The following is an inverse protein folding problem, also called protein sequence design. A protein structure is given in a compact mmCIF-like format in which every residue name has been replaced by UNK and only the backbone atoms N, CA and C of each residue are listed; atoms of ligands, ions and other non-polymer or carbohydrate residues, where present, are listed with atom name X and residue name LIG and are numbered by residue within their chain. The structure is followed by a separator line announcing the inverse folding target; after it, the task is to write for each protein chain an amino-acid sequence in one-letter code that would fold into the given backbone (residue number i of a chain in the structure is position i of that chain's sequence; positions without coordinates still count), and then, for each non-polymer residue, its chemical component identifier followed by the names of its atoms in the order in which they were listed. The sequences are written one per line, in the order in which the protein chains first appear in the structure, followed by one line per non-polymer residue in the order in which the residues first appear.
data_IF_055226310671
#
_entry.id   IF_055226310671
#
_cell.length_a   1.000
_cell.length_b   1.000
_cell.length_c   1.000
_cell.angle_alpha   90.00
_cell.angle_beta   90.00
_cell.angle_gamma   90.00
#
_symmetry.space_group_name_H-M   'P 1'
#
loop_
_entity.id
_entity.type
_entity.pdbx_description
1 polymer ?
#
# COMPACT_ATOMS: atom_id res chain seq x y z
N UNK A 1 16.29 -15.39 -16.28
CA UNK A 1 15.50 -14.61 -17.56
C UNK A 1 14.27 -14.72 -18.06
N UNK A 2 13.77 -15.60 -18.19
CA UNK A 2 12.75 -16.33 -19.23
C UNK A 2 11.58 -15.54 -17.98
N UNK A 3 11.51 -15.88 -16.68
CA UNK A 3 10.77 -15.28 -15.60
C UNK A 3 10.53 -13.26 -15.84
N UNK A 4 11.95 -12.70 -15.66
CA UNK A 4 11.55 -11.74 -15.70
C UNK A 4 11.44 -11.09 -16.72
N UNK A 5 11.74 -11.15 -18.31
CA UNK A 5 10.72 -11.14 -19.53
C UNK A 5 9.32 -11.60 -19.02
N UNK A 6 8.77 -12.49 -18.55
CA UNK A 6 7.20 -12.83 -18.39
C UNK A 6 6.92 -11.66 -18.18
N UNK A 7 7.22 -11.34 -16.58
CA UNK A 7 7.09 -10.24 -15.56
C UNK A 7 7.07 -8.74 -16.12
N UNK A 8 7.69 -8.98 -17.17
CA UNK A 8 7.81 -6.85 -18.00
C UNK A 8 6.88 -7.29 -19.14
N UNK A 9 6.61 -8.40 -19.65
CA UNK A 9 5.43 -8.66 -20.72
C UNK A 9 3.97 -8.42 -19.97
N UNK A 10 4.11 -8.94 -18.84
CA UNK A 10 2.72 -8.80 -18.44
C UNK A 10 2.67 -7.48 -17.28
N UNK A 11 3.32 -7.16 -17.23
CA UNK A 11 3.32 -5.78 -16.81
C UNK A 11 2.79 -4.82 -17.66
N UNK A 12 3.62 -4.96 -18.64
CA UNK A 12 3.37 -3.97 -20.08
C UNK A 12 2.12 -4.23 -20.52
N UNK A 13 1.86 -5.24 -20.88
CA UNK A 13 0.55 -5.26 -21.51
C UNK A 13 -0.67 -4.83 -20.31
N UNK A 14 -0.53 -5.16 -18.77
CA UNK A 14 -1.72 -4.12 -17.96
C UNK A 14 -1.53 -3.28 -17.96
N UNK A 15 -0.58 -2.51 -17.67
CA UNK A 15 -0.58 -0.73 -17.95
C UNK A 15 -1.28 -0.85 -19.06
N UNK A 16 -0.98 -0.86 -20.25
CA UNK A 16 -2.41 -0.65 -21.55
C UNK A 16 -3.63 -1.20 -21.06
N UNK A 17 -4.49 -2.13 -20.82
CA UNK A 17 -5.35 -2.60 -20.04
C UNK A 17 -5.83 -1.63 -19.01
N UNK A 18 -5.17 -1.35 -17.90
CA UNK A 18 -5.80 -0.77 -17.19
C UNK A 18 -6.41 0.75 -17.54
N UNK A 19 -5.47 1.44 -18.70
CA UNK A 19 -5.51 2.43 -19.30
C UNK A 19 -7.44 2.23 -20.32
N UNK A 20 -7.63 0.98 -20.83
CA UNK A 20 -8.46 1.14 -21.40
C UNK A 20 -9.93 0.38 -20.99
N UNK A 21 -9.63 -0.62 -19.71
CA UNK A 21 -10.95 -0.90 -18.98
C UNK A 21 -11.41 -0.07 -18.01
N UNK A 22 -10.67 0.51 -17.28
CA UNK A 22 -10.64 1.31 -16.35
C UNK A 22 -11.07 2.49 -16.46
N UNK A 23 -11.76 2.56 -18.17
CA UNK A 23 -11.78 3.91 -18.73
C UNK A 23 -11.36 5.10 -17.88
N UNK A 24 -10.82 5.45 -18.14
CA UNK A 24 -10.93 7.21 -18.64
C UNK A 24 -10.89 7.78 -17.07
N UNK A 25 -12.02 7.21 -15.97
CA UNK A 25 -12.57 8.30 -14.93
C UNK A 25 -11.20 8.31 -14.09
N UNK A 26 -10.76 7.02 -13.91
CA UNK A 26 -9.45 6.84 -12.92
C UNK A 26 -8.68 6.57 -13.44
N UNK A 27 -8.28 6.17 -15.00
CA UNK A 27 -7.01 5.68 -15.11
C UNK A 27 -5.15 5.54 -14.51
N UNK A 28 -4.93 6.11 -15.07
CA UNK A 28 -3.35 5.88 -13.92
C UNK A 28 -3.34 7.35 -13.26
N UNK A 29 -3.86 8.10 -13.54
CA UNK A 29 -3.97 9.54 -13.26
C UNK A 29 -5.28 10.20 -12.01
N UNK A 30 -4.64 9.44 -10.75
CA UNK A 30 -5.83 9.73 -9.52
C UNK A 30 -5.93 10.82 -9.41
N UNK A 31 -7.03 11.66 -8.59
CA UNK A 31 -7.05 12.73 -8.39
C UNK A 31 -6.59 13.57 -7.06
N UNK A 32 -6.07 12.39 -6.34
CA UNK A 32 -4.91 12.85 -5.38
C UNK A 32 -3.55 12.63 -6.16
N UNK A 33 -3.32 12.79 -7.37
CA UNK A 33 -2.32 12.84 -7.46
C UNK A 33 -1.56 14.19 -8.50
N UNK A 34 -2.75 14.86 -8.65
CA UNK A 34 -2.74 16.19 -9.24
C UNK A 34 -1.60 17.21 -7.82
N UNK A 35 -1.62 16.90 -6.64
CA UNK A 35 -0.89 17.53 -5.71
C UNK A 35 0.14 16.87 -5.57
N UNK A 36 0.33 15.82 -5.72
CA UNK A 36 1.89 14.60 -5.86
C UNK A 36 2.50 15.10 -7.10
N UNK A 37 1.86 15.32 -7.92
CA UNK A 37 2.59 15.90 -9.40
C UNK A 37 2.81 17.66 -9.65
N UNK A 38 2.24 18.35 -8.58
CA UNK A 38 2.12 19.60 -8.65
C UNK A 38 3.69 19.94 -7.78
N UNK A 39 3.71 18.74 -7.08
CA UNK A 39 5.02 19.09 -5.88
C UNK A 39 5.92 18.23 -6.52
N UNK A 40 6.48 17.41 -7.55
CA UNK A 40 7.07 16.89 -7.97
C UNK A 40 7.68 17.94 -9.25
N UNK A 41 6.56 18.48 -9.97
CA UNK A 41 7.33 19.47 -10.65
C UNK A 41 7.83 21.34 -9.96
N UNK A 42 7.58 21.40 -8.85
CA UNK A 42 8.12 22.72 -7.78
C UNK A 42 9.58 22.17 -7.52
N UNK A 43 9.70 21.17 -7.66
CA UNK A 43 11.05 20.08 -6.75
C UNK A 43 12.17 20.37 -8.16
N UNK A 44 11.92 20.12 -9.92
CA UNK A 44 12.31 20.52 -10.89
C UNK A 44 12.54 21.42 -11.34
N UNK A 45 12.26 22.56 -10.50
CA UNK A 45 12.62 24.32 -10.75
C UNK A 45 11.27 24.77 -11.23
N UNK A 46 10.22 24.27 -11.89
CA UNK A 46 9.39 24.85 -12.06
C UNK A 46 8.04 25.69 -11.13
N UNK A 47 8.11 27.24 -11.52
CA UNK A 47 7.37 27.55 -10.21
C UNK A 47 5.71 27.29 -10.19
N UNK A 48 5.67 27.92 -8.72
CA UNK A 48 4.75 27.09 -8.64
C UNK A 48 3.15 27.48 -9.60
N UNK A 49 3.15 28.32 -9.76
CA UNK A 49 2.13 29.13 -11.22
C UNK A 49 2.02 27.95 -12.77
N UNK A 50 3.53 28.39 -12.85
CA UNK A 50 3.39 27.00 -14.10
C UNK A 50 3.24 25.57 -13.71
N UNK A 51 3.77 25.48 -12.95
CA UNK A 51 3.53 23.95 -11.90
C UNK A 51 1.97 23.16 -12.17
N UNK A 52 1.48 24.82 -11.48
CA UNK A 52 -0.42 24.33 -11.53
C UNK A 52 -0.79 24.48 -13.01
N UNK A 53 -0.48 24.99 -13.57
CA UNK A 53 -1.23 25.10 -15.02
C UNK A 53 -1.20 23.71 -16.18
N UNK A 54 0.35 23.75 -15.55
CA UNK A 54 0.82 21.91 -16.29
C UNK A 54 0.11 20.89 -15.76
N UNK A 55 -0.21 21.01 -14.43
CA UNK A 55 -1.31 19.71 -13.53
C UNK A 55 -2.61 20.11 -14.50
N UNK A 56 -2.84 21.24 -14.03
CA UNK A 56 -4.64 21.38 -14.41
C UNK A 56 -4.43 21.34 -16.15
N UNK A 57 -3.79 21.24 -16.73
CA UNK A 57 -3.79 21.12 -17.96
C UNK A 57 -3.76 19.71 -18.71
N UNK A 58 -2.87 18.82 -17.90
CA UNK A 58 -2.58 17.39 -18.30
C UNK A 58 -3.65 16.72 -17.84
N UNK A 59 -4.11 17.17 -16.36
CA UNK A 59 -5.66 16.23 -16.09
C UNK A 59 -6.76 16.73 -16.91
N UNK A 60 -7.23 17.74 -17.39
CA UNK A 60 -8.30 18.17 -18.26
C UNK A 60 -7.91 17.15 -19.71
N UNK A 61 -6.87 16.97 -19.95
CA UNK A 61 -6.22 16.37 -21.55
C UNK A 61 -6.63 14.71 -21.02
N UNK A 62 -6.19 14.36 -20.39
CA UNK A 62 -6.19 12.75 -20.23
C UNK A 62 -6.77 12.18 -18.70
N UNK A 63 -7.52 12.87 -18.02
CA UNK A 63 -8.17 12.23 -16.84
C UNK A 63 -9.68 12.90 -16.95
N UNK A 64 -10.31 11.86 -17.86
CA UNK A 64 -11.69 12.19 -18.28
C UNK A 64 -12.60 12.21 -17.02
N UNK A 65 -13.47 13.75 -16.83
CA UNK A 65 -14.84 13.67 -15.54
C UNK A 65 -14.00 13.96 -14.45
N UNK A 66 -12.65 13.91 -14.50
CA UNK A 66 -12.04 14.23 -13.00
C UNK A 66 -12.48 15.49 -12.71
N UNK A 67 -12.67 16.17 -11.36
CA UNK A 67 -12.68 17.38 -10.63
C UNK A 67 -10.98 17.60 -11.07
N UNK A 68 -11.01 18.37 -11.86
CA UNK A 68 -9.16 18.91 -12.00
C UNK A 68 -9.08 20.31 -10.99
N UNK A 69 -8.57 20.37 -10.40
CA UNK A 69 -8.30 21.42 -9.09
C UNK A 69 -8.36 22.88 -10.15
N UNK A 70 -8.15 23.45 -9.24
CA UNK A 70 -7.96 25.11 -10.24
C UNK A 70 -6.66 25.05 -10.13
N UNK A 71 -5.74 25.45 -10.84
CA UNK A 71 -4.11 25.82 -11.10
C UNK A 71 -3.97 26.70 -9.49
N UNK A 72 -4.72 27.59 -9.52
CA UNK A 72 -4.44 28.31 -8.51
C UNK A 72 -4.51 28.10 -7.24
N UNK A 73 -5.40 27.34 -6.65
CA UNK A 73 -5.84 26.85 -5.72
C UNK A 73 -4.92 25.36 -5.75
N UNK A 74 -3.97 24.68 -6.25
CA UNK A 74 -3.27 24.06 -6.03
C UNK A 74 -1.72 24.43 -5.47
N UNK A 75 -1.42 26.10 -5.05
CA UNK A 75 -0.49 26.24 -4.33
C UNK A 75 -0.80 26.35 -3.13
N UNK A 76 0.73 26.36 -2.12
CA UNK A 76 0.89 25.50 -0.95
C UNK A 76 0.17 26.10 -0.13
N UNK A 77 -0.25 27.58 0.31
CA UNK A 77 -0.84 28.30 0.92
C UNK A 77 -2.62 28.56 1.03
N UNK A 78 -3.27 28.38 -0.31
CA UNK A 78 -4.51 27.99 -0.18
C UNK A 78 -5.08 26.93 -0.12
N UNK A 79 -4.59 25.65 -0.94
CA UNK A 79 -5.30 24.07 -0.74
C UNK A 79 -4.72 23.80 0.66
N UNK A 80 -6.14 23.63 1.29
CA UNK A 80 -6.56 22.97 2.61
C UNK A 80 -5.55 21.62 2.83
N UNK A 81 -6.21 20.50 1.91
CA UNK A 81 -5.19 18.95 1.72
C UNK A 81 -3.90 19.29 2.13
N UNK A 82 -3.18 20.61 1.91
CA UNK A 82 -1.71 20.67 1.66
C UNK A 82 -1.17 20.10 3.36
N UNK A 83 -1.86 20.52 4.40
CA UNK A 83 -1.71 19.99 5.85
C UNK A 83 -1.35 18.31 5.64
N UNK A 84 -2.03 17.61 4.98
CA UNK A 84 -2.16 16.36 4.82
C UNK A 84 -0.67 15.88 4.14
N UNK A 85 -1.17 16.34 2.59
CA UNK A 85 0.22 16.20 1.87
C UNK A 85 1.92 16.80 1.80
N UNK A 86 1.79 17.26 2.57
CA UNK A 86 3.30 17.82 3.02
C UNK A 86 4.09 17.00 3.72
N UNK A 87 3.09 16.11 4.24
CA UNK A 87 3.87 14.59 5.13
C UNK A 87 4.45 13.67 4.08
N UNK A 88 3.82 13.40 3.18
CA UNK A 88 3.87 12.61 2.48
C UNK A 88 4.93 13.12 1.21
N UNK A 89 6.11 12.98 1.58
CA UNK A 89 7.45 13.55 0.50
C UNK A 89 7.59 12.32 -0.12
N UNK A 90 7.80 11.08 0.50
CA UNK A 90 8.51 10.32 -0.54
C UNK A 90 8.50 9.96 -2.31
N UNK A 91 7.03 9.82 -2.16
CA UNK A 91 6.57 9.89 -4.10
C UNK A 91 7.11 10.62 -4.86
N UNK A 92 6.80 12.20 -4.02
CA UNK A 92 7.33 13.28 -5.54
C UNK A 92 9.00 13.24 -5.52
N UNK A 93 9.41 13.20 -4.27
CA UNK A 93 10.68 13.30 -4.03
C UNK A 93 10.90 12.17 -5.04
N UNK A 94 11.17 10.83 -5.50
CA UNK A 94 11.03 9.51 -6.07
C UNK A 94 10.71 9.85 -7.62
N UNK A 95 9.57 10.57 -7.91
CA UNK A 95 9.16 10.81 -8.78
C UNK A 95 9.97 12.05 -9.32
N UNK A 96 10.53 13.04 -9.03
CA UNK A 96 11.27 14.26 -9.80
C UNK A 96 11.78 14.14 -10.96
N UNK A 97 12.82 13.29 -10.46
CA UNK A 97 13.98 13.16 -11.88
C UNK A 97 13.17 12.42 -13.12
N UNK A 98 12.44 11.47 -13.03
CA UNK A 98 11.38 10.87 -14.06
C UNK A 98 10.58 12.09 -14.44
N UNK A 99 9.81 13.06 -13.79
CA UNK A 99 9.16 13.93 -14.17
C UNK A 99 9.89 14.92 -14.80
N UNK A 100 11.58 15.46 -14.83
CA UNK A 100 12.15 15.99 -15.81
C UNK A 100 12.28 15.67 -16.91
N UNK A 101 12.62 14.33 -17.12
CA UNK A 101 12.80 13.17 -18.09
C UNK A 101 11.56 13.14 -19.14
N UNK A 102 10.94 12.86 -18.52
CA UNK A 102 9.42 12.23 -18.91
C UNK A 102 8.15 13.19 -19.17
N UNK A 103 8.23 14.41 -18.49
CA UNK A 103 6.93 15.12 -17.87
C UNK A 103 6.19 14.35 -16.80
N UNK A 104 4.83 14.29 -17.68
CA UNK A 104 4.15 13.96 -16.08
C UNK A 104 3.55 12.21 -16.09
N UNK A 105 4.23 12.07 -17.84
CA UNK A 105 4.25 10.79 -17.39
C UNK A 105 4.98 9.89 -16.48
N UNK A 106 6.16 10.81 -16.24
CA UNK A 106 7.59 10.51 -15.35
C UNK A 106 6.59 10.05 -13.76
N UNK A 107 5.48 10.25 -13.41
CA UNK A 107 5.03 10.34 -12.46
C UNK A 107 4.48 8.60 -12.18
N UNK A 108 4.59 7.95 -13.24
CA UNK A 108 3.83 6.79 -13.52
C UNK A 108 5.27 5.59 -13.47
N UNK A 109 5.96 5.92 -12.84
CA UNK A 109 7.62 4.69 -12.99
C UNK A 109 7.83 4.44 -12.03
N UNK A 110 7.06 5.33 -10.67
CA UNK A 110 7.48 4.99 -9.09
C UNK A 110 6.44 3.60 -9.08
N UNK A 111 5.25 4.34 -9.42
CA UNK A 111 4.00 3.20 -8.91
C UNK A 111 4.66 1.87 -10.13
N UNK A 112 4.71 2.26 -11.24
CA UNK A 112 5.17 0.66 -12.23
C UNK A 112 6.77 0.20 -11.28
N UNK A 113 7.45 0.79 -11.10
CA UNK A 113 8.65 0.29 -10.28
C UNK A 113 8.02 -0.60 -8.89
N UNK A 114 6.90 0.17 -8.32
CA UNK A 114 6.42 -0.68 -6.87
C UNK A 114 5.73 -2.02 -7.35
N UNK A 115 4.88 -2.07 -8.14
CA UNK A 115 4.51 -3.22 -8.87
C UNK A 115 5.47 -4.28 -9.01
N UNK A 116 6.73 -4.03 -9.62
CA UNK A 116 7.62 -4.64 -9.87
C UNK A 116 8.54 -5.22 -8.13
N UNK A 117 8.60 -4.51 -7.43
CA UNK A 117 8.96 -4.49 -6.14
C UNK A 117 8.44 -6.00 -5.22
N UNK A 118 6.84 -5.37 -5.49
CA UNK A 118 5.57 -6.29 -5.15
C UNK A 118 6.15 -8.08 -5.69
N UNK A 119 6.20 -7.94 -6.60
CA UNK A 119 6.03 -9.33 -7.54
C UNK A 119 7.43 -10.17 -7.30
N UNK A 120 8.43 -9.13 -7.21
CA UNK A 120 9.89 -9.78 -6.92
C UNK A 120 10.14 -10.34 -5.43
N UNK A 121 9.15 -9.55 -4.56
CA UNK A 121 9.23 -9.84 -3.18
C UNK A 121 8.29 -11.08 -2.77
N UNK A 122 7.41 -11.16 -3.80
CA UNK A 122 6.75 -12.56 -3.70
C UNK A 122 7.60 -13.57 -3.92
N UNK A 123 8.49 -13.40 -5.11
CA UNK A 123 8.92 -14.78 -5.73
C UNK A 123 10.20 -14.61 -4.72
N UNK A 124 10.86 -13.69 -3.70
CA UNK A 124 11.55 -13.98 -2.70
C UNK A 124 11.30 -14.31 -1.90
N UNK A 125 10.18 -14.61 -1.31
CA UNK A 125 9.21 -14.68 0.01
C UNK A 125 9.22 -16.56 -0.40
N UNK A 126 8.78 -16.87 -1.61
CA UNK A 126 8.88 -18.36 -2.01
C UNK A 126 10.18 -19.11 -1.70
N UNK A 127 10.69 -18.60 -2.69
CA UNK A 127 12.15 -19.19 -2.57
C UNK A 127 12.56 -19.50 -1.39
N UNK A 128 12.36 -18.63 -0.21
CA UNK A 128 13.17 -18.66 1.19
C UNK A 128 12.30 -19.75 1.66
N UNK A 129 11.08 -20.32 1.39
CA UNK A 129 10.17 -20.83 2.14
C UNK A 129 10.29 -22.54 0.91
N UNK A 130 10.84 -22.47 -0.13
CA UNK A 130 11.18 -23.65 -0.75
C UNK A 130 9.80 -23.96 -1.83
N UNK A 131 9.04 -23.07 -2.19
CA UNK A 131 7.80 -22.89 -2.48
C UNK A 131 7.71 -22.33 -4.00
N UNK A 132 8.54 -21.97 -4.35
CA UNK A 132 8.64 -21.23 -5.85
C UNK A 132 7.52 -21.19 -6.74
N UNK A 133 6.62 -22.49 -6.90
CA UNK A 133 6.26 -22.48 -8.11
C UNK A 133 4.80 -21.49 -7.83
N UNK A 134 4.33 -22.01 -6.30
CA UNK A 134 3.11 -21.47 -5.80
C UNK A 134 3.19 -20.21 -5.71
N UNK A 135 4.68 -19.80 -5.18
CA UNK A 135 4.90 -18.36 -5.42
C UNK A 135 4.54 -17.31 -6.52
N UNK A 136 5.06 -17.99 -8.01
CA UNK A 136 5.08 -17.65 -9.15
C UNK A 136 3.74 -17.79 -9.41
N UNK A 137 2.68 -18.79 -9.07
CA UNK A 137 1.37 -18.68 -9.44
C UNK A 137 0.56 -17.31 -8.51
N UNK A 138 0.73 -17.29 -7.40
CA UNK A 138 0.32 -16.05 -6.25
C UNK A 138 0.97 -14.61 -7.27
N UNK A 139 1.77 -14.33 -7.65
CA UNK A 139 1.98 -13.09 -8.26
C UNK A 139 1.50 -13.21 -9.27
N UNK A 140 1.15 -14.19 -10.35
CA UNK A 140 0.13 -14.08 -11.61
C UNK A 140 -1.20 -13.40 -11.12
N UNK A 141 -1.72 -14.61 -9.99
CA UNK A 141 -3.15 -14.02 -9.83
C UNK A 141 -3.49 -12.85 -9.04
N UNK A 142 -2.60 -12.12 -7.99
CA UNK A 142 -2.20 -10.83 -8.09
C UNK A 142 -1.52 -9.61 -9.02
N UNK A 143 -1.47 -9.93 -9.60
CA UNK A 143 -1.34 -9.09 -10.81
C UNK A 143 -2.39 -9.06 -12.13
N UNK A 144 -3.36 -10.19 -12.08
CA UNK A 144 -4.39 -10.24 -13.08
C UNK A 144 -5.47 -9.66 -11.99
N UNK A 145 -5.27 -9.36 -10.45
CA UNK A 145 -6.42 -9.02 -9.58
C UNK A 145 -6.61 -7.40 -10.36
N UNK A 146 -7.92 -6.94 -10.69
CA UNK A 146 -7.90 -5.73 -11.92
C UNK A 146 -7.60 -4.39 -10.28
N UNK A 147 -8.34 -5.13 -8.80
CA UNK A 147 -8.54 -3.95 -8.07
C UNK A 147 -7.19 -3.87 -7.37
N UNK A 148 -5.98 -4.78 -7.22
CA UNK A 148 -5.12 -4.06 -7.06
C UNK A 148 -4.02 -3.77 -8.09
N UNK A 149 -4.10 -3.92 -9.10
CA UNK A 149 -3.56 -3.47 -10.45
C UNK A 149 -3.91 -1.72 -10.71
N UNK A 150 -5.15 -1.49 -10.50
CA UNK A 150 -5.40 -0.07 -10.40
C UNK A 150 -4.81 0.88 -9.67
N UNK A 151 -4.46 0.10 -8.06
CA UNK A 151 -4.15 1.19 -6.83
C UNK A 151 -2.75 0.81 -7.27
N UNK A 152 -1.72 -0.33 -7.65
CA UNK A 152 -0.74 -0.41 -7.49
C UNK A 152 -0.33 0.98 -9.17
N UNK A 153 -0.94 0.95 -10.12
CA UNK A 153 -0.53 1.31 -11.12
C UNK A 153 -0.38 3.11 -11.09
N UNK A 154 -1.61 3.50 -10.10
CA UNK A 154 -2.52 5.12 -9.88
C UNK A 154 -0.77 6.01 -9.40
N UNK A 155 -0.96 7.19 -9.87
CA UNK A 155 0.36 8.34 -9.57
C UNK A 155 -0.20 8.72 -8.15
N UNK A 156 -0.46 7.59 -7.48
CA UNK A 156 -0.86 7.84 -5.57
C UNK A 156 0.70 7.61 -4.85
N UNK A 157 0.60 7.65 -3.42
CA UNK A 157 1.82 6.63 -2.75
C UNK A 157 1.13 5.55 -2.09
N UNK A 158 0.20 4.30 -2.71
CA UNK A 158 -0.45 3.20 -1.97
C UNK A 158 0.47 2.35 -2.43
N UNK A 159 0.74 2.69 -3.52
CA UNK A 159 1.79 1.21 -4.33
C UNK A 159 2.91 1.23 -4.18
N UNK A 160 3.83 2.33 -3.43
CA UNK A 160 4.89 2.86 -2.84
C UNK A 160 5.02 2.17 -1.50
N UNK A 161 3.76 2.52 -0.94
CA UNK A 161 4.06 1.99 0.73
C UNK A 161 3.93 0.53 0.46
N UNK A 162 2.93 -0.34 -0.35
CA UNK A 162 2.91 -1.77 -0.71
C UNK A 162 3.96 -2.56 -1.06
N UNK A 163 5.09 -1.62 -1.56
CA UNK A 163 6.26 -1.90 -1.89
C UNK A 163 7.39 -1.78 -0.73
N UNK A 164 7.12 -0.60 -0.15
CA UNK A 164 7.83 -0.86 1.43
C UNK A 164 7.80 -1.73 2.04
N UNK A 165 6.45 -2.30 2.09
CA UNK A 165 6.02 -3.44 3.31
C UNK A 165 6.21 -4.76 2.70
N UNK A 166 6.22 -5.40 1.40
CA UNK A 166 7.04 -6.19 0.57
C UNK A 166 8.36 -6.11 0.99
N UNK A 167 9.14 -4.80 0.98
CA UNK A 167 10.90 -5.17 1.13
C UNK A 167 10.31 -5.27 3.00
N UNK A 168 9.87 -4.78 3.64
CA UNK A 168 9.69 -5.18 4.86
C UNK A 168 9.97 -6.43 5.17
N UNK A 169 8.88 -7.56 4.47
CA UNK A 169 8.89 -9.19 5.15
C UNK A 169 9.84 -9.94 4.55
N UNK A 170 10.32 -8.98 3.08
CA UNK A 170 11.44 -9.69 2.34
C UNK A 170 13.14 -9.44 3.41
N UNK A 171 12.83 -8.37 3.87
CA UNK A 171 14.30 -8.10 4.64
C UNK A 171 14.24 -8.18 6.22
N UNK A 172 12.90 -8.93 6.77
CA UNK A 172 12.87 -9.37 7.76
C UNK A 172 12.57 -11.14 7.87
N UNK A 173 12.78 -11.89 6.52
CA UNK A 173 13.38 -12.64 6.42
C UNK A 173 14.67 -13.30 5.71
N UNK A 174 15.31 -12.61 5.52
CA UNK A 174 16.56 -12.52 4.58
C UNK A 174 17.84 -12.12 5.96
N UNK A 175 17.59 -10.83 6.21
CA UNK A 175 18.57 -10.39 7.36
C UNK A 175 18.51 -11.13 8.52
N UNK A 176 20.04 -11.86 8.67
CA UNK A 176 20.03 -12.66 10.05
C UNK A 176 20.78 -11.96 10.68
N UNK A 177 21.28 -10.94 10.51
CA UNK A 177 21.66 -10.05 11.85
C UNK A 177 21.26 -9.29 12.06
N UNK A 178 20.67 -9.24 13.53
CA UNK A 178 20.21 -8.41 14.41
C UNK A 178 20.22 -7.42 14.37
N UNK A 179 21.34 -6.22 14.34
CA UNK A 179 21.40 -5.07 14.01
C UNK A 179 21.17 -4.69 12.68
N UNK A 180 21.70 -5.13 11.97
CA UNK A 180 21.52 -4.52 10.17
C UNK A 180 19.75 -5.11 9.86
N UNK A 181 19.42 -5.86 10.50
CA UNK A 181 17.80 -5.96 10.27
C UNK A 181 17.43 -5.34 10.65
N UNK A 182 17.10 -4.63 11.95
CA UNK A 182 16.91 -3.68 12.70
C UNK A 182 17.22 -2.20 12.17
N UNK A 183 17.84 -2.07 11.23
CA UNK A 183 18.14 -0.89 10.83
C UNK A 183 17.49 -0.45 9.75
N UNK A 184 17.68 -1.75 9.08
CA UNK A 184 16.71 -2.34 7.83
C UNK A 184 15.64 -1.55 7.76
N UNK A 185 14.49 -2.55 8.31
CA UNK A 185 13.39 -2.44 9.10
C UNK A 185 13.39 -1.25 9.65
N UNK A 186 13.84 -0.68 10.38
CA UNK A 186 13.51 0.87 11.16
C UNK A 186 13.27 1.84 9.68
N UNK A 187 14.67 1.78 8.81
CA UNK A 187 14.77 3.00 7.59
C UNK A 187 13.21 2.69 6.65
N UNK A 188 13.06 0.97 6.50
CA UNK A 188 11.53 0.80 5.71
C UNK A 188 10.49 2.23 6.26
N UNK A 189 10.03 1.71 8.12
CA UNK A 189 9.51 2.54 8.50
C UNK A 189 9.62 3.71 8.57
N UNK A 190 10.57 4.38 8.81
CA UNK A 190 10.59 5.94 8.22
C UNK A 190 10.27 6.30 6.99
N UNK A 191 10.67 5.63 5.59
CA UNK A 191 10.39 5.54 4.54
C UNK A 191 8.56 5.72 4.25
N UNK A 192 8.29 4.68 4.84
CA UNK A 192 6.82 4.46 4.60
C UNK A 192 5.96 5.32 5.15
N UNK A 193 6.44 5.75 6.37
CA UNK A 193 6.02 7.74 7.07
C UNK A 193 6.14 8.45 6.64
N UNK A 194 6.96 8.14 5.34
CA UNK A 194 7.01 9.78 4.52
C UNK A 194 5.98 9.13 3.19
N UNK A 195 5.53 8.12 2.83
CA UNK A 195 4.54 7.92 2.20
C UNK A 195 2.89 8.26 2.16
N UNK A 196 2.50 7.74 3.55
CA UNK A 196 1.34 7.62 4.15
C UNK A 196 1.31 7.59 5.79
N UNK A 197 0.49 8.23 5.86
CA UNK A 197 0.50 8.00 7.58
C UNK A 197 -0.21 6.68 7.73
N UNK A 198 0.13 5.61 8.11
CA UNK A 198 -0.04 4.15 8.00
C UNK A 198 0.76 3.37 9.60
N UNK A 199 0.65 4.38 10.49
CA UNK A 199 1.48 4.36 11.85
C UNK A 199 0.95 2.86 12.32
N UNK A 200 -0.70 3.05 12.22
CA UNK A 200 -1.32 1.80 12.69
C UNK A 200 -1.05 0.17 11.98
N UNK A 201 -1.14 0.34 10.78
CA UNK A 201 -0.08 -0.56 10.21
C UNK A 201 1.39 -0.71 10.78
N UNK A 202 2.14 -0.11 10.73
CA UNK A 202 3.38 -0.34 11.81
C UNK A 202 3.25 -0.93 12.95
N UNK A 203 2.40 -0.02 13.84
CA UNK A 203 2.44 -0.88 15.15
C UNK A 203 1.81 -2.00 15.39
N UNK A 204 0.49 -2.61 14.25
CA UNK A 204 0.19 -3.90 14.12
C UNK A 204 1.76 -4.86 13.72
N UNK A 205 2.19 -4.46 12.72
CA UNK A 205 3.53 -5.29 12.35
C UNK A 205 4.54 -5.45 14.03
N UNK A 206 4.84 -4.30 14.69
CA UNK A 206 5.63 -4.37 15.86
C UNK A 206 5.06 -4.93 16.71
N UNK A 207 3.78 -5.02 17.16
CA UNK A 207 2.66 -6.31 18.31
C UNK A 207 2.87 -7.55 17.28
N UNK A 208 2.95 -7.62 16.30
CA UNK A 208 3.56 -9.78 15.85
C UNK A 208 5.11 -9.38 16.01
N UNK A 209 5.82 -8.53 15.75
CA UNK A 209 7.14 -9.35 16.53
C UNK A 209 7.20 -8.93 18.43
N UNK A 210 6.37 -8.54 18.81
CA UNK A 210 6.55 -8.72 20.33
C UNK A 210 5.92 -9.80 20.32
N UNK A 211 4.73 -10.29 19.94
CA UNK A 211 4.33 -11.92 20.32
C UNK A 211 5.10 -12.66 19.68
N UNK A 212 5.60 -12.72 19.20
CA UNK A 212 6.80 -13.66 18.44
C UNK A 212 8.47 -13.64 19.38
N UNK A 213 8.62 -13.06 20.41
CA UNK A 213 9.57 -13.08 21.42
C UNK A 213 10.65 -12.46 20.84
N UNK A 214 10.38 -11.40 20.09
CA UNK A 214 11.54 -10.41 19.45
C UNK A 214 11.15 -8.97 20.02
N UNK A 215 11.03 -9.01 21.67
CA UNK A 215 10.45 -7.83 22.75
C UNK A 215 11.32 -6.55 21.88
N UNK A 216 12.74 -6.86 22.32
CA UNK A 216 13.80 -5.56 21.94
C UNK A 216 13.23 -4.65 20.42
N UNK A 217 13.60 -5.71 19.59
CA UNK A 217 13.31 -5.52 18.12
C UNK A 217 11.99 -4.45 18.13
N UNK A 218 11.14 -5.21 18.66
CA UNK A 218 9.47 -4.64 18.20
C UNK A 218 9.42 -3.57 18.97
N UNK A 219 10.06 -3.07 20.33
CA UNK A 219 10.00 -1.72 20.96
C UNK A 219 10.57 -1.32 20.43
N UNK A 220 12.28 -1.05 19.96
CA UNK A 220 12.68 -0.05 19.29
C UNK A 220 11.75 0.12 17.52
N UNK A 221 11.64 -0.60 17.03
CA UNK A 221 10.98 -0.09 15.97
C UNK A 221 9.70 0.48 16.09
N UNK A 222 8.23 -0.17 16.86
CA UNK A 222 7.38 0.57 17.72
C UNK A 222 7.58 2.33 18.15
N UNK A 223 8.51 3.17 18.39
CA UNK A 223 8.92 3.98 19.03
C UNK A 223 9.56 4.73 17.84
N UNK A 224 10.43 4.07 16.86
CA UNK A 224 10.48 4.77 15.04
C UNK A 224 9.26 5.17 14.73
N UNK A 225 8.09 4.17 14.71
CA UNK A 225 7.06 4.05 14.03
C UNK A 225 6.12 5.88 14.99
N UNK A 226 6.42 5.31 16.21
CA UNK A 226 5.63 6.82 16.92
C UNK A 226 6.37 8.19 16.70
N UNK A 227 8.00 7.86 16.10
CA UNK A 227 8.35 9.02 16.60
C UNK A 227 8.14 9.90 14.82
N UNK A 228 8.36 9.17 14.16
CA UNK A 228 7.57 9.70 12.75
C UNK A 228 6.83 10.26 12.51
N UNK A 229 5.69 9.17 13.21
CA UNK A 229 4.28 9.58 13.09
C UNK A 229 3.93 11.09 13.73
N UNK A 230 4.37 11.17 15.51
CA UNK A 230 3.89 12.45 15.91
C UNK A 230 4.10 13.54 15.12
N UNK A 231 5.28 14.15 14.53
CA UNK A 231 4.95 14.83 14.17
C UNK A 231 4.04 15.73 12.78
N UNK A 232 3.53 14.17 12.19
CA UNK A 232 2.60 14.53 11.00
C UNK A 232 1.07 14.85 11.92
N UNK A 233 0.75 13.83 12.93
CA UNK A 233 -0.29 13.91 13.69
C UNK A 233 -0.64 15.42 14.02
N UNK A 234 0.45 16.12 14.94
CA UNK A 234 0.07 17.28 15.42
C UNK A 234 -0.15 18.46 14.20
N UNK A 235 0.62 18.08 13.09
CA UNK A 235 0.38 19.32 11.98
C UNK A 235 -1.32 18.67 11.79
N UNK A 236 -1.89 17.81 11.75
CA UNK A 236 -3.18 17.45 11.15
C UNK A 236 -4.08 17.98 12.17
N UNK A 237 -3.58 18.15 13.65
CA UNK A 237 -4.64 18.47 14.52
C UNK A 237 -4.48 20.27 14.68
N UNK A 238 -3.28 21.07 14.24
CA UNK A 238 -3.24 22.37 14.13
C UNK A 238 -3.92 22.99 13.23
N UNK A 239 -4.13 21.63 11.73
CA UNK A 239 -4.95 22.70 10.60
C UNK A 239 -6.07 22.62 10.84
N UNK A 240 -6.92 21.96 11.59
CA UNK A 240 -8.11 21.52 11.48
C UNK A 240 -8.87 20.66 10.82
N UNK A 241 -8.09 19.87 10.19
CA UNK A 241 -8.38 18.94 8.87
C UNK A 241 -8.46 17.50 10.22
N UNK A 242 -9.55 17.67 10.90
CA UNK A 242 -9.66 16.50 11.52
C UNK A 242 -11.04 15.94 10.31
N UNK A 243 -10.87 14.56 10.12
CA UNK A 243 -12.09 13.90 9.73
C UNK A 243 -13.46 14.56 9.94
N UNK A 244 -14.14 14.80 9.10
CA UNK A 244 -15.64 15.95 8.76
C UNK A 244 -16.12 15.38 10.90
N UNK A 245 -16.57 16.21 11.55
CA UNK A 245 -17.01 16.57 12.26
C UNK A 245 -17.99 15.46 13.06
N UNK A 246 -18.70 14.71 12.23
CA UNK A 246 -19.56 13.42 12.32
C UNK A 246 -18.49 12.57 12.35
N UNK A 247 -17.01 12.05 12.06
CA UNK A 247 -16.21 11.22 12.08
C UNK A 247 -15.87 11.48 13.45
N UNK A 248 -15.10 12.39 14.27
CA UNK A 248 -14.62 12.83 15.23
C UNK A 248 -15.45 12.75 16.14
N UNK A 249 -17.02 11.81 16.16
CA UNK A 249 -18.05 11.96 17.11
C UNK A 249 -17.59 9.53 17.40
N UNK A 250 -17.25 9.06 16.19
CA UNK A 250 -16.95 7.69 16.26
C UNK A 250 -15.64 7.43 17.28
N UNK A 251 -14.67 8.16 17.62
CA UNK A 251 -13.82 7.66 18.41
C UNK A 251 -14.15 7.79 19.86
N UNK A 252 -15.33 8.99 19.99
CA UNK A 252 -15.75 9.15 21.40
C UNK A 252 -17.05 8.07 21.83
N UNK A 253 -17.61 7.40 20.81
CA UNK A 253 -18.88 6.51 21.12
C UNK A 253 -18.35 4.88 20.31
N UNK A 254 -17.14 4.09 21.25
CA UNK A 254 -16.99 2.80 20.55
C UNK A 254 -18.22 1.94 20.06
N UNK A 255 -19.42 1.83 20.38
CA UNK A 255 -20.06 1.42 19.82
C UNK A 255 -20.63 1.46 18.33
N UNK A 256 -20.71 3.04 18.13
CA UNK A 256 -20.62 3.61 16.24
C UNK A 256 -19.56 3.13 15.74
N UNK A 257 -17.85 3.00 16.22
CA UNK A 257 -16.63 2.44 15.84
C UNK A 257 -17.10 1.13 15.01
N UNK A 258 -17.03 0.32 16.13
CA UNK A 258 -17.90 -1.18 15.59
C UNK A 258 -18.76 -1.36 14.44
N UNK A 259 -20.24 -0.36 14.25
CA UNK A 259 -20.98 -0.68 13.71
C UNK A 259 -20.47 0.36 11.88
N UNK A 260 -19.77 1.35 12.41
CA UNK A 260 -18.98 1.83 11.38
C UNK A 260 -17.57 1.01 10.52
N UNK A 261 -17.00 0.05 11.18
CA UNK A 261 -16.31 -1.24 11.39
C UNK A 261 -16.75 -2.58 10.07
N UNK A 262 -18.38 -2.65 10.72
CA UNK A 262 -19.42 -3.90 10.17
C UNK A 262 -19.59 -3.09 8.56
N UNK A 263 -20.28 -2.02 8.49
CA UNK A 263 -20.40 -1.26 7.51
C UNK A 263 -19.36 -1.49 6.07
N UNK A 264 -18.44 -0.74 6.77
CA UNK A 264 -16.99 -0.37 6.00
C UNK A 264 -16.48 -1.80 5.62
N UNK A 265 -16.54 -2.85 6.03
CA UNK A 265 -16.39 -4.33 5.76
C UNK A 265 -17.39 -5.10 5.08
N UNK A 266 -18.67 -4.76 4.96
CA UNK A 266 -19.84 -5.57 4.23
C UNK A 266 -19.61 -4.12 2.74
N UNK A 267 -19.41 -3.19 2.81
CA UNK A 267 -19.31 -2.33 1.68
C UNK A 267 -18.22 -2.63 0.96
N UNK A 268 -17.15 -3.27 1.21
CA UNK A 268 -15.64 -3.39 0.42
C UNK A 268 -15.84 -4.75 -0.13
N UNK A 269 -16.47 -5.99 1.23
CA UNK A 269 -17.07 -7.18 0.05
C UNK A 269 -17.71 -7.07 -0.77
N UNK A 270 -18.74 -6.36 -0.10
CA UNK A 270 -19.70 -6.19 -2.00
C UNK A 270 -18.90 -5.91 -2.90
N UNK A 271 -18.38 -4.37 -2.89
CA UNK A 271 -17.58 -4.24 -3.77
C UNK A 271 -16.63 -4.98 -4.67
N UNK A 272 -15.89 -5.86 -3.64
CA UNK A 272 -15.00 -6.95 -4.49
C UNK A 272 -15.83 -8.22 -5.08
N UNK A 273 -16.97 -8.22 -4.04
CA UNK A 273 -17.60 -9.62 -4.71
C UNK A 273 -17.95 -9.18 -6.66
N UNK A 274 -18.65 -7.50 -6.60
CA UNK A 274 -18.61 -7.24 -8.38
C UNK A 274 -17.24 -7.32 -8.80
N UNK A 275 -16.14 -6.54 -8.19
CA UNK A 275 -14.70 -5.81 -9.29
C UNK A 275 -14.06 -6.80 -9.01
N UNK A 276 -13.97 -8.01 -8.17
CA UNK A 276 -12.76 -8.17 -7.97
C UNK A 276 -13.08 -9.70 -7.58
N UNK A 277 -13.20 -11.00 -7.96
CA UNK A 277 -13.73 -12.35 -6.97
C UNK A 277 -12.57 -12.66 -7.26
N UNK A 278 -11.40 -13.12 -7.99
CA UNK A 278 -10.19 -13.38 -7.28
C UNK A 278 -9.43 -12.85 -6.35
N UNK A 279 -9.74 -11.78 -6.24
CA UNK A 279 -9.11 -11.04 -4.43
C UNK A 279 -9.75 -11.38 -3.35
N UNK A 280 -10.82 -11.45 -3.78
CA UNK A 280 -11.83 -11.95 -2.15
C UNK A 280 -11.44 -13.28 -1.88
N UNK A 281 -11.47 -13.73 -2.93
CA UNK A 281 -11.38 -15.43 -2.48
C UNK A 281 -9.62 -15.69 -1.99
N UNK A 282 -9.00 -15.14 -2.46
CA UNK A 282 -7.69 -14.81 -2.16
C UNK A 282 -7.10 -14.66 -0.89
N UNK A 283 -8.34 -13.66 -0.23
CA UNK A 283 -8.15 -13.13 1.34
C UNK A 283 -9.02 -13.65 2.40
N UNK A 284 -10.00 -14.57 1.44
CA UNK A 284 -10.68 -15.66 2.52
C UNK A 284 -9.89 -16.94 2.61
N UNK A 285 -9.31 -16.94 1.46
CA UNK A 285 -8.62 -18.63 1.72
C UNK A 285 -6.97 -18.05 2.59
N UNK A 286 -6.31 -17.12 2.56
CA UNK A 286 -5.62 -16.50 3.36
C UNK A 286 -5.76 -16.31 4.37
N UNK A 287 -7.35 -16.07 5.31
CA UNK A 287 -7.22 -15.36 6.45
C UNK A 287 -8.20 -17.28 6.99
N UNK A 288 -8.70 -18.36 6.08
CA UNK A 288 -8.84 -20.08 6.69
C UNK A 288 -7.57 -20.57 6.89
N UNK A 289 -6.94 -20.03 5.83
CA UNK A 289 -5.24 -21.11 6.42
C UNK A 289 -4.10 -20.10 7.44
N UNK A 290 -4.15 -18.90 7.45
CA UNK A 290 -4.30 -18.33 8.78
C UNK A 290 -4.60 -18.64 9.83
N UNK A 291 -6.22 -18.50 10.26
CA UNK A 291 -6.72 -19.37 11.47
C UNK A 291 -6.35 -20.73 11.52
N UNK A 292 -6.41 -21.87 10.90
CA UNK A 292 -5.94 -22.66 10.73
C UNK A 292 -4.13 -23.08 11.38
N UNK A 293 -3.66 -21.82 10.97
CA UNK A 293 -2.12 -21.90 10.96
C UNK A 293 -2.07 -21.01 12.03
N UNK A 294 -2.52 -20.85 13.32
CA UNK A 294 -1.97 -19.52 14.33
C UNK A 294 -0.81 -19.54 14.65
N UNK A 295 0.13 -20.63 15.26
CA UNK A 295 1.17 -21.32 15.55
C UNK A 295 2.32 -20.60 14.60
N UNK A 296 1.82 -20.18 13.52
CA UNK A 296 3.10 -19.91 12.81
C UNK A 296 2.68 -18.13 12.77
N UNK A 297 4.42 -17.54 12.29
CA UNK A 297 4.37 -15.95 12.14
C UNK A 297 3.64 -15.61 11.33
N UNK A 298 3.44 -15.87 9.82
CA UNK A 298 3.27 -15.24 8.33
C UNK A 298 1.59 -15.03 9.35
N UNK A 299 1.25 -15.92 9.72
CA UNK A 299 -0.45 -15.82 10.06
C UNK A 299 -0.66 -14.83 10.96
N UNK A 300 -0.01 -14.88 11.98
CA UNK A 300 -0.05 -13.78 13.51
C UNK A 300 -0.14 -12.62 12.27
N UNK A 301 1.34 -12.48 11.46
CA UNK A 301 1.53 -10.90 10.72
C UNK A 301 0.28 -10.29 10.04
N UNK A 302 -0.36 -11.48 8.96
CA UNK A 302 -1.29 -11.26 8.34
C UNK A 302 -2.80 -10.75 8.97
N UNK A 303 -3.09 -11.71 10.30
CA UNK A 303 -4.24 -11.25 10.76
C UNK A 303 -4.34 -9.80 11.73
N UNK A 304 -3.40 -9.68 12.59
CA UNK A 304 -3.10 -8.23 12.79
C UNK A 304 -3.18 -7.08 11.80
N UNK A 305 -2.27 -7.83 10.52
CA UNK A 305 -2.47 -6.39 9.63
C UNK A 305 -3.67 -6.31 8.83
N UNK A 306 -4.24 -7.42 8.47
CA UNK A 306 -5.68 -7.08 8.45
C UNK A 306 -6.35 -6.52 9.19
N UNK A 307 -6.80 -6.66 10.36
CA UNK A 307 -7.20 -6.08 11.42
C UNK A 307 -6.96 -4.46 11.34
N UNK A 308 -5.10 -4.15 11.93
CA UNK A 308 -5.12 -2.86 11.70
C UNK A 308 -5.61 -1.80 10.38
N UNK A 309 -5.17 -2.40 9.13
CA UNK A 309 -5.67 -1.57 7.98
C UNK A 309 -7.47 -1.44 7.75
N UNK A 310 -8.43 -2.49 8.74
CA UNK A 310 -9.88 -2.53 8.36
C UNK A 310 -10.16 -1.60 9.68
N UNK A 311 -9.49 -1.68 10.89
CA UNK A 311 -9.82 -0.47 11.98
C UNK A 311 -9.10 0.82 11.09
N UNK A 312 -8.13 1.12 10.38
CA UNK A 312 -7.71 2.52 9.64
C UNK A 312 -8.50 2.74 8.48
N UNK A 313 -9.55 1.82 7.89
CA UNK A 313 -10.51 2.24 6.63
C UNK A 313 -11.70 2.75 7.88
N UNK A 314 -12.31 1.89 8.98
CA UNK A 314 -13.26 2.38 9.43
C UNK A 314 -12.96 4.00 10.07
N UNK A 315 -12.18 4.08 10.43
CA UNK A 315 -12.02 5.40 11.24
C UNK A 315 -11.59 6.58 10.29
N UNK A 316 -11.39 6.41 9.24
CA UNK A 316 -10.89 6.96 7.70
C UNK A 316 -12.75 7.28 7.23
N UNK A 317 -13.63 6.67 7.76
CA UNK A 317 -15.06 6.70 7.29
C UNK A 317 -15.11 6.06 5.27
N UNK A 318 -14.27 5.31 4.96
CA UNK A 318 -13.76 5.46 3.62
C UNK A 318 -14.66 4.61 2.73
N UNK A 319 -15.76 4.81 2.75
CA UNK A 319 -16.36 4.11 2.11
C UNK A 319 -16.55 4.05 0.87
N UNK A 320 -16.19 2.81 -0.27
CA UNK A 320 -16.21 3.29 -1.68
C UNK A 320 -14.55 3.60 -2.81
N UNK A 321 -13.52 3.28 -1.50
CA UNK A 321 -11.96 3.15 -1.71
C UNK A 321 -11.67 1.91 -2.53
N UNK A 322 -12.37 0.98 -2.49
CA UNK A 322 -12.30 -0.75 -3.18
C UNK A 322 -10.66 -1.03 -2.84
N UNK A 323 -10.23 -1.48 -1.44
CA UNK A 323 -9.41 -2.13 -1.04
C UNK A 323 -8.06 -1.38 -0.95
N UNK A 324 -7.91 0.02 -1.57
CA UNK A 324 -6.95 0.93 -1.35
C UNK A 324 -6.25 0.95 -0.74
N UNK A 325 -6.91 0.77 0.98
CA UNK A 325 -6.38 1.30 2.24
C UNK A 325 -5.47 -0.56 2.37
N UNK A 326 -6.08 -1.51 2.11
CA UNK A 326 -5.36 -2.69 2.25
C UNK A 326 -4.41 -3.19 1.37
N UNK A 327 -4.21 -2.79 0.59
CA UNK A 327 -3.07 -3.21 -0.58
C UNK A 327 -1.72 -3.42 0.50
N UNK A 328 -1.41 -3.06 1.37
CA UNK A 328 0.09 -3.56 2.05
C UNK A 328 -0.45 -4.73 2.63
N UNK A 329 -1.72 -4.81 2.84
CA UNK A 329 -1.62 -6.71 3.38
C UNK A 329 -1.02 -7.99 2.64
N UNK A 330 -1.05 -7.55 1.15
CA UNK A 330 -0.79 -8.38 0.22
C UNK A 330 0.40 -9.22 -0.14
N UNK A 331 1.61 -8.61 0.95
CA UNK A 331 2.85 -9.70 0.95
C UNK A 331 2.29 -10.55 2.17
N UNK A 332 1.77 -10.05 3.06
CA UNK A 332 1.50 -10.41 4.41
C UNK A 332 1.07 -11.95 4.10
N UNK A 333 -0.11 -11.53 3.10
CA UNK A 333 -0.58 -12.37 2.71
C UNK A 333 -0.26 -13.48 2.02
N UNK A 334 0.44 -13.09 0.94
CA UNK A 334 1.58 -13.84 0.07
C UNK A 334 2.13 -14.71 0.98
N UNK A 335 2.67 -14.34 2.41
CA UNK A 335 3.84 -14.59 3.22
C UNK A 335 2.79 -15.97 3.83
N UNK A 336 1.88 -15.70 4.44
CA UNK A 336 1.19 -16.33 4.92
C UNK A 336 0.74 -17.70 4.40
N UNK A 337 0.15 -17.61 2.84
CA UNK A 337 -0.10 -19.09 2.21
C UNK A 337 1.04 -19.77 1.38
N UNK A 338 2.28 -18.89 1.44
CA UNK A 338 3.23 -19.81 0.82
C UNK A 338 4.15 -20.59 2.21
N UNK A 339 3.76 -19.95 3.47
CA UNK A 339 4.31 -20.72 4.85
C UNK A 339 3.41 -22.20 5.11
N UNK A 340 2.20 -21.13 4.97
CA UNK A 340 1.48 -22.52 5.56
C UNK A 340 1.15 -24.10 4.56
N UNK A 341 1.33 -23.62 3.11
CA UNK A 341 1.37 -24.78 2.06
C UNK A 341 2.57 -25.75 2.35
N UNK A 342 4.02 -25.08 2.61
CA UNK A 342 5.11 -25.62 3.01
C UNK A 342 4.82 -27.48 4.09
N UNK A 343 3.70 -27.09 4.83
CA UNK A 343 3.60 -28.03 6.04
C UNK A 343 2.89 -29.27 5.61
N UNK A 344 2.33 -28.84 4.44
CA UNK A 344 1.20 -29.84 3.51
C UNK A 344 2.10 -31.12 2.95
N UNK A 345 3.26 -30.77 2.62
CA UNK A 345 4.18 -31.59 1.13
C UNK A 345 5.10 -32.34 2.45
N UNK A 346 5.51 -31.93 3.85
CA UNK A 346 6.42 -32.33 4.43
C UNK A 346 5.53 -33.60 5.08
N UNK A 347 4.26 -33.60 5.62
CA UNK A 347 3.44 -34.01 6.42
C UNK A 347 2.98 -35.10 5.08
N UNK A 348 2.69 -34.96 4.09
CA UNK A 348 2.03 -36.19 2.79
C UNK A 348 3.76 -36.68 2.41
N UNK A 349 4.74 -36.53 2.93
CA UNK A 349 6.06 -37.39 2.63
C UNK A 349 6.37 -38.10 3.84
N UNK A 350 6.15 -37.72 5.03
CA UNK A 350 5.81 -38.69 5.99
C UNK A 350 5.09 -39.64 5.89
N UNK A 351 3.77 -39.87 5.86
CA UNK A 351 2.93 -40.58 5.89
C UNK A 351 2.84 -41.63 4.40
N UNK A 352 3.65 -41.16 3.58
CA UNK A 352 4.04 -42.17 2.06
C UNK A 352 5.19 -43.32 2.81
N UNK A 353 6.02 -42.64 3.47
CA UNK A 353 7.06 -43.76 4.29
C UNK A 353 6.95 -44.52 5.76
#
# INVERSE_FOLDING_TARGET
MGISLFWAVAFLSKLKFNGLVYGLDFGLFHPDGQLYSFRALTMVGNSETAAGSIVSEWYRSHAFKLNVIDPQSLHYDTHPLWALYKSRMLYPILSAPFVLLFGMNGMLIIPALSMLVLMFSIQAIGIRLENKYLAFALAVLISMSPVITRWMFANITDGLLTALTSLFVVSYMYIKNTNLQLFTLGAIIILGSYTRISVVQWLAICVGLYLMNQKRNSILLGIVALVFFIPSALRNLRTGILPNEQESGLLNRPAQLGLSMAKVAFYEVGQLVVLDRLLILMIFFAGAVSIYSLHKESSKYFLLVLLALWVTGAINGTIGVNFRYQLPLIPFMAYSILESTKINIEVRSRIKN
#
